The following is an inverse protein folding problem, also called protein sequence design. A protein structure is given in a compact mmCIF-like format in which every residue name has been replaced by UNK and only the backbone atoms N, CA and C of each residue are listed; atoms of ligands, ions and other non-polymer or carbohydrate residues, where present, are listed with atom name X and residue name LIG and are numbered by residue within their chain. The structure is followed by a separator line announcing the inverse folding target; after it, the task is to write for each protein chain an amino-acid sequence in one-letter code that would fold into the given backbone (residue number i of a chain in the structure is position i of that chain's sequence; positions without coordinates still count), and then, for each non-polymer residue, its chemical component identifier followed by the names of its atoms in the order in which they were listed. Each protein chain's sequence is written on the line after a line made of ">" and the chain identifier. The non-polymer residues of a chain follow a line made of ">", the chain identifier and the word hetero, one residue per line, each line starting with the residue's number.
data_IF_226315086724
#
_entry.id   IF_226315086724
#
_cell.length_a   1.000
_cell.length_b   1.000
_cell.length_c   1.000
_cell.angle_alpha   90.00
_cell.angle_beta   90.00
_cell.angle_gamma   90.00
#
_symmetry.space_group_name_H-M   'P 1'
#
loop_
_entity.id
_entity.type
_entity.pdbx_description
1 polymer ?
#
# COMPACT_ATOMS: atom_id res chain seq x y z
N UNK A 1 -1.75 33.95 -26.40
CA UNK A 1 -1.11 33.14 -25.11
C UNK A 1 0.36 32.47 -26.02
N UNK A 2 1.53 32.84 -25.46
CA UNK A 2 2.90 32.80 -26.25
C UNK A 2 2.66 31.49 -25.96
N UNK A 3 3.49 30.59 -27.53
CA UNK A 3 3.79 29.29 -27.20
C UNK A 3 4.49 28.39 -26.21
N UNK A 4 5.48 29.25 -25.61
CA UNK A 4 6.39 28.79 -24.74
C UNK A 4 5.07 28.97 -23.17
N UNK A 5 5.26 29.79 -23.03
CA UNK A 5 3.99 30.14 -21.89
C UNK A 5 2.75 28.53 -21.35
N UNK A 6 2.30 28.20 -22.93
CA UNK A 6 1.65 27.22 -22.91
C UNK A 6 1.90 25.73 -22.67
N UNK A 7 3.20 25.73 -22.98
CA UNK A 7 4.39 24.38 -22.87
C UNK A 7 4.86 24.42 -21.12
N UNK A 8 5.26 25.24 -20.85
CA UNK A 8 5.36 25.63 -19.61
C UNK A 8 4.10 25.29 -18.41
N UNK A 9 2.91 25.55 -18.97
CA UNK A 9 1.26 25.78 -18.21
C UNK A 9 1.52 23.95 -17.87
N UNK A 10 1.91 23.85 -19.11
CA UNK A 10 1.29 21.63 -19.40
C UNK A 10 2.31 20.97 -19.21
N UNK A 11 3.57 21.27 -18.67
CA UNK A 11 4.46 20.47 -17.81
C UNK A 11 4.62 21.09 -16.26
N UNK A 12 3.79 22.14 -16.14
CA UNK A 12 3.67 22.42 -14.41
C UNK A 12 2.09 21.71 -13.97
N UNK A 13 1.16 21.41 -14.70
CA UNK A 13 0.30 20.37 -14.53
C UNK A 13 0.45 18.78 -14.71
N UNK A 14 1.18 18.44 -15.27
CA UNK A 14 1.77 16.96 -15.78
C UNK A 14 2.50 16.40 -14.23
N UNK A 15 3.36 17.55 -13.41
CA UNK A 15 4.10 17.03 -12.19
C UNK A 15 2.64 16.74 -11.14
N UNK A 16 2.25 17.20 -11.09
CA UNK A 16 0.82 17.14 -10.27
C UNK A 16 0.08 16.29 -10.21
N UNK A 17 -0.29 15.61 -11.50
CA UNK A 17 -1.31 15.20 -12.35
C UNK A 17 -0.35 13.39 -11.92
N UNK A 18 0.80 12.93 -12.74
CA UNK A 18 1.47 11.99 -12.16
C UNK A 18 1.95 11.88 -10.52
N UNK A 19 2.27 12.91 -10.30
CA UNK A 19 2.04 12.42 -8.54
C UNK A 19 0.74 11.58 -7.73
N UNK A 20 -0.37 12.16 -8.65
CA UNK A 20 -1.44 11.59 -7.97
C UNK A 20 -2.34 9.93 -8.72
N UNK A 21 -1.79 10.06 -10.17
CA UNK A 21 -2.30 8.72 -10.48
C UNK A 21 -0.90 7.58 -9.65
N UNK A 22 0.43 8.24 -9.18
CA UNK A 22 1.14 7.40 -8.25
C UNK A 22 0.71 7.23 -7.39
N UNK A 23 -0.04 7.86 -6.68
CA UNK A 23 -0.31 7.70 -5.36
C UNK A 23 -1.84 6.32 -5.63
N UNK A 24 -2.95 6.72 -6.57
CA UNK A 24 -3.43 5.90 -6.90
C UNK A 24 -3.19 4.19 -6.89
N UNK A 25 -2.28 4.45 -7.61
CA UNK A 25 -1.70 3.17 -8.06
C UNK A 25 -0.98 2.56 -6.81
N UNK A 26 0.10 3.22 -5.96
CA UNK A 26 0.68 2.94 -4.86
C UNK A 26 -0.60 1.97 -4.05
N UNK A 27 -2.03 3.02 -3.88
CA UNK A 27 -2.53 2.30 -2.72
C UNK A 27 -3.74 1.17 -3.34
N UNK A 28 -3.38 1.18 -4.87
CA UNK A 28 -4.36 0.07 -4.94
C UNK A 28 -4.20 -1.46 -4.69
N UNK A 29 -4.91 -2.80 -4.50
CA UNK A 29 -4.62 -4.14 -3.92
C UNK A 29 -3.77 -4.72 -4.65
N UNK A 30 -3.71 -4.56 -5.99
CA UNK A 30 -2.85 -5.24 -6.86
C UNK A 30 -1.51 -4.40 -5.94
N UNK A 31 -0.93 -2.93 -6.25
CA UNK A 31 0.41 -3.09 -5.42
C UNK A 31 0.50 -3.25 -4.45
N UNK A 32 -0.19 -3.23 -3.52
CA UNK A 32 -0.20 -4.01 -2.36
C UNK A 32 0.04 -5.25 -1.98
N UNK A 33 -0.33 -5.68 -3.08
CA UNK A 33 -0.37 -7.23 -2.75
C UNK A 33 1.46 -8.25 -3.39
N UNK A 34 1.80 -6.54 -4.35
CA UNK A 34 3.51 -6.93 -4.96
C UNK A 34 4.24 -6.67 -3.59
N UNK A 35 4.59 -6.32 -2.60
CA UNK A 35 4.82 -5.80 -1.47
C UNK A 35 5.54 -6.54 0.10
N UNK A 36 6.42 -6.76 0.13
CA UNK A 36 7.40 -7.45 1.41
C UNK A 36 6.59 -6.48 2.68
N UNK A 37 6.40 -7.08 3.66
CA UNK A 37 5.87 -6.01 4.59
C UNK A 37 6.60 -6.97 5.84
N UNK A 38 7.53 -5.78 6.70
CA UNK A 38 8.20 -6.14 8.02
C UNK A 38 6.94 -5.41 8.98
N UNK A 39 7.25 -6.13 10.01
CA UNK A 39 6.53 -5.84 11.00
C UNK A 39 7.63 -4.75 12.03
N UNK A 40 6.91 -4.59 13.09
CA UNK A 40 8.04 -3.63 14.29
C UNK A 40 8.45 -4.36 15.55
N UNK A 41 7.76 -5.89 15.34
CA UNK A 41 8.07 -6.82 16.43
C UNK A 41 7.35 -7.90 16.29
N UNK A 42 7.04 -9.31 16.86
CA UNK A 42 5.68 -10.12 17.22
C UNK A 42 4.62 -9.64 16.86
N UNK A 43 4.17 -10.40 15.80
CA UNK A 43 2.76 -9.68 14.62
C UNK A 43 2.48 -11.10 14.72
N UNK A 44 0.55 -10.93 14.16
CA UNK A 44 -0.37 -11.70 13.53
C UNK A 44 0.01 -12.88 12.80
N UNK A 45 0.49 -11.56 11.56
CA UNK A 45 1.06 -12.16 10.25
C UNK A 45 2.42 -13.07 10.31
N UNK A 46 3.30 -12.48 11.21
CA UNK A 46 4.65 -12.92 11.63
C UNK A 46 5.47 -11.61 11.12
N UNK A 47 6.92 -12.01 11.49
CA UNK A 47 7.40 -10.32 11.36
C UNK A 47 8.26 -10.09 9.90
N UNK A 48 7.97 -10.61 9.19
CA UNK A 48 7.70 -10.83 7.62
C UNK A 48 6.83 -11.08 6.97
N UNK A 49 6.23 -10.37 6.39
CA UNK A 49 4.99 -10.93 5.61
C UNK A 49 4.85 -10.53 4.22
N UNK A 50 4.60 -12.10 3.17
CA UNK A 50 3.95 -11.43 1.82
C UNK A 50 2.99 -11.99 1.35
N UNK A 51 2.70 -11.75 0.18
CA UNK A 51 1.57 -11.87 -0.50
C UNK A 51 2.02 -13.30 -1.38
N UNK A 52 1.73 -13.87 -1.16
CA UNK A 52 1.59 -15.59 -2.14
C UNK A 52 0.34 -16.19 -2.78
N UNK A 53 0.71 -17.35 -3.33
CA UNK A 53 -0.61 -18.30 -4.31
C UNK A 53 -1.97 -18.54 -3.48
N UNK A 54 -1.55 -18.69 -1.99
CA UNK A 54 -2.79 -18.71 -0.56
C UNK A 54 -2.81 -17.56 0.00
N UNK A 55 -2.28 -16.17 -0.32
CA UNK A 55 -2.96 -14.91 0.50
C UNK A 55 -3.14 -14.19 -0.48
N UNK A 56 -4.59 -13.31 -0.48
CA UNK A 56 -5.51 -12.61 -1.03
C UNK A 56 -5.73 -11.47 -0.65
N UNK A 57 -5.49 -10.38 -1.18
CA UNK A 57 -6.22 -9.07 -0.96
C UNK A 57 -7.63 -8.47 -1.64
N UNK A 58 -8.85 -8.36 -0.89
CA UNK A 58 -9.67 -7.99 -1.72
C UNK A 58 -10.00 -6.96 -0.67
N UNK A 59 -10.30 -5.59 -1.16
CA UNK A 59 -11.18 -4.83 -0.52
C UNK A 59 -10.84 -3.93 1.19
N UNK A 60 -9.37 -4.28 1.31
CA UNK A 60 -8.91 -3.87 2.03
C UNK A 60 -8.86 -5.18 3.01
N UNK A 61 -9.64 -6.50 2.89
CA UNK A 61 -9.36 -7.57 3.60
C UNK A 61 -8.43 -8.31 3.17
N UNK A 62 -7.56 -9.21 4.23
CA UNK A 62 -6.69 -10.38 4.10
C UNK A 62 -7.38 -11.43 4.23
N UNK A 63 -7.01 -12.35 2.67
CA UNK A 63 -7.55 -13.76 3.23
C UNK A 63 -6.47 -14.79 3.03
N UNK A 64 -6.61 -15.86 3.88
CA UNK A 64 -5.55 -16.63 3.85
C UNK A 64 -6.31 -17.58 3.10
N UNK A 65 -6.27 -18.18 1.90
CA UNK A 65 -6.79 -19.18 1.38
C UNK A 65 -8.73 -18.68 1.13
N UNK A 66 -9.33 -19.29 1.64
CA UNK A 66 -10.63 -18.59 2.08
C UNK A 66 -11.07 -18.46 3.29
N UNK A 67 -10.53 -17.83 3.87
CA UNK A 67 -10.78 -17.29 5.35
C UNK A 67 -10.30 -15.89 5.65
N UNK A 68 -10.84 -15.06 5.89
CA UNK A 68 -10.63 -13.46 6.43
C UNK A 68 -9.91 -13.66 7.50
N UNK A 69 -8.59 -13.41 7.63
CA UNK A 69 -8.16 -13.33 8.58
C UNK A 69 -7.65 -11.70 9.18
N UNK A 70 -7.33 -10.86 8.35
CA UNK A 70 -6.80 -9.28 8.90
C UNK A 70 -7.38 -8.51 8.28
N UNK A 71 -7.65 -7.17 8.52
CA UNK A 71 -7.56 -6.24 7.74
C UNK A 71 -7.30 -5.00 7.81
N UNK A 72 -6.70 -4.36 6.55
CA UNK A 72 -6.13 -3.05 6.15
C UNK A 72 -7.17 -1.80 6.92
N UNK A 73 -6.68 -1.42 8.30
CA UNK A 73 -7.28 -0.14 8.97
C UNK A 73 -6.92 1.44 8.14
N UNK A 74 -5.61 1.25 7.95
CA UNK A 74 -5.10 2.33 7.55
C UNK A 74 -3.69 1.73 6.32
N UNK A 75 -3.98 2.56 5.38
CA UNK A 75 -2.75 2.31 4.82
C UNK A 75 -2.33 4.27 4.01
N UNK A 76 -1.21 4.25 4.58
CA UNK A 76 -0.17 5.85 4.48
C UNK A 76 0.69 5.65 3.59
N UNK A 77 0.98 6.55 2.45
CA UNK A 77 1.29 6.50 1.38
C UNK A 77 2.85 7.82 1.70
N UNK A 78 4.01 7.05 1.73
CA UNK A 78 5.05 8.05 2.10
C UNK A 78 5.95 8.14 0.94
N UNK A 79 6.15 9.14 -0.08
CA UNK A 79 7.10 8.88 -1.09
C UNK A 79 8.72 9.11 -0.95
N UNK A 80 8.92 8.85 0.14
CA UNK A 80 10.36 9.38 0.36
C UNK A 80 10.69 7.88 1.59
N UNK A 81 10.00 7.77 2.27
CA UNK A 81 9.63 6.25 3.16
C UNK A 81 9.11 5.33 2.83
N UNK A 82 9.70 4.02 3.28
CA UNK A 82 8.32 2.88 3.26
C UNK A 82 7.01 3.54 3.69
N UNK A 83 6.21 2.58 3.38
CA UNK A 83 4.95 2.59 3.52
C UNK A 83 4.30 2.49 4.71
N UNK A 84 3.50 3.50 5.85
CA UNK A 84 3.06 2.51 6.68
C UNK A 84 1.44 1.83 6.96
N UNK A 85 1.41 0.42 7.07
CA UNK A 85 0.36 0.19 7.03
C UNK A 85 -0.09 -0.49 8.58
N UNK A 86 -1.63 -0.18 8.84
CA UNK A 86 -1.98 -0.92 9.98
C UNK A 86 -2.62 -1.86 9.67
N UNK A 87 -2.48 -3.34 10.65
CA UNK A 87 -3.87 -3.78 10.09
C UNK A 87 -4.21 -4.75 11.30
N UNK A 88 -5.35 -4.79 11.78
CA UNK A 88 -6.07 -5.37 12.39
C UNK A 88 -6.27 -7.03 12.56
N UNK A 89 -6.64 -7.71 12.99
CA UNK A 89 -6.38 -9.02 13.66
C UNK A 89 -7.99 -9.02 13.32
N UNK A 90 -9.00 -10.23 12.65
CA UNK A 90 -10.25 -10.10 12.83
C UNK A 90 -10.78 -11.06 14.28
N UNK A 91 -10.12 -12.15 14.54
CA UNK A 91 -10.85 -12.46 15.45
C UNK A 91 -10.40 -12.02 17.12
N UNK A 92 -8.84 -11.24 17.16
CA UNK A 92 -8.83 -10.75 18.18
C UNK A 92 -8.90 -9.09 18.02
N UNK A 93 -9.07 -8.17 17.30
CA UNK A 93 -9.14 -7.07 17.17
C UNK A 93 -7.91 -6.28 17.34
N UNK A 94 -6.63 -6.58 17.35
CA UNK A 94 -5.56 -6.07 17.72
C UNK A 94 -4.83 -5.46 16.29
N UNK A 95 -4.43 -4.15 16.57
CA UNK A 95 -3.72 -3.47 15.52
C UNK A 95 -2.12 -3.66 15.44
N UNK A 96 -0.93 -3.51 14.52
CA UNK A 96 -0.30 -3.83 13.87
C UNK A 96 0.46 -3.14 13.16
N UNK A 97 1.24 -3.33 13.49
CA UNK A 97 1.98 -1.92 12.21
C UNK A 97 3.40 -2.72 11.36
N UNK A 98 2.87 -2.53 10.05
CA UNK A 98 3.83 -2.81 9.32
C UNK A 98 4.28 -2.13 8.59
N UNK A 99 5.84 -2.23 7.94
CA UNK A 99 6.30 -1.22 6.83
C UNK A 99 6.50 -1.86 5.45
N UNK A 100 6.07 -1.30 4.41
CA UNK A 100 6.92 -1.90 2.81
C UNK A 100 8.13 -1.86 3.36
N UNK A 101 8.57 -2.86 2.47
CA UNK A 101 10.11 -2.74 2.38
C UNK A 101 10.64 -2.88 0.91
N UNK A 102 9.88 -3.28 -0.06
CA UNK A 102 10.01 -3.06 -1.03
C UNK A 102 8.88 -3.90 -2.62
N UNK A 103 8.60 -3.71 -3.43
CA UNK A 103 7.66 -4.41 -4.20
C UNK A 103 8.28 -4.91 -5.29
N UNK A 104 7.38 -6.13 -5.98
CA UNK A 104 8.01 -6.77 -7.47
C UNK A 104 7.22 -6.38 -8.20
#
# INVERSE_FOLDING_TARGET
>A
MNRKLLILCVLIALIPSLFFIRSIYVMSDHHIQQCHWKSSGSKVMGDAFSFDNYIRLEGNVIYLGKQPTAQIMLRKYRPYADNIIIVSDIDYFELEIYYEKGCH
#
